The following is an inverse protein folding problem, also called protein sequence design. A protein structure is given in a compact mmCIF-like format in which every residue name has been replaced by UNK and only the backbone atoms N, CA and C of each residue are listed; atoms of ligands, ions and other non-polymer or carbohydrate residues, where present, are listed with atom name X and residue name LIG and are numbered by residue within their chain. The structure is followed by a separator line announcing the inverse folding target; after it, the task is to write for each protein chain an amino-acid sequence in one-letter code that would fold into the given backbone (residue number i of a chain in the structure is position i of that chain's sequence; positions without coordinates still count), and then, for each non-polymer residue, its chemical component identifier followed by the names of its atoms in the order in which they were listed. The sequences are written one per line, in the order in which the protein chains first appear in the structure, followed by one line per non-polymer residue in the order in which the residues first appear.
data_IF_023019294067
#
_entry.id   IF_023019294067
#
_cell.length_a   1.000
_cell.length_b   1.000
_cell.length_c   1.000
_cell.angle_alpha   90.00
_cell.angle_beta   90.00
_cell.angle_gamma   90.00
#
_symmetry.space_group_name_H-M   'P 1'
#
loop_
_entity.id
_entity.type
_entity.pdbx_description
1 polymer ?
#
# COMPACT_ATOMS: atom_id res chain seq x y z
N UNK A 1 -33.86 7.90 -19.89
CA UNK A 1 -33.56 6.61 -19.11
C UNK A 1 -33.47 6.53 -17.94
N UNK A 2 -33.86 5.25 -18.01
CA UNK A 2 -33.88 4.93 -16.45
C UNK A 2 -32.49 4.84 -15.48
N UNK A 3 -33.06 5.94 -14.38
CA UNK A 3 -31.86 5.80 -13.35
C UNK A 3 -31.70 4.65 -12.89
N UNK A 4 -30.65 4.00 -13.21
CA UNK A 4 -30.46 2.90 -12.10
C UNK A 4 -29.73 2.84 -10.74
N UNK A 5 -30.66 2.85 -9.78
CA UNK A 5 -30.24 3.28 -8.29
C UNK A 5 -29.69 1.73 -8.19
N UNK A 6 -28.65 2.02 -7.43
CA UNK A 6 -27.90 0.81 -6.59
C UNK A 6 -28.33 1.34 -5.09
N UNK A 7 -28.79 0.16 -4.12
CA UNK A 7 -29.29 0.21 -3.07
C UNK A 7 -28.59 -0.74 -2.14
N UNK A 8 -27.56 -0.26 -1.13
CA UNK A 8 -26.24 -0.75 -0.35
C UNK A 8 -26.75 -0.60 1.36
N UNK A 9 -26.60 -1.33 2.18
CA UNK A 9 -26.80 -1.33 3.55
C UNK A 9 -25.99 -0.33 3.80
N UNK A 10 -26.69 0.40 5.64
CA UNK A 10 -25.83 1.53 5.47
C UNK A 10 -24.32 0.95 6.51
N UNK A 11 -24.43 0.04 7.11
CA UNK A 11 -23.27 -0.43 7.50
C UNK A 11 -21.97 -0.53 5.88
N UNK A 12 -22.43 -1.26 5.20
CA UNK A 12 -21.43 -1.58 3.54
C UNK A 12 -21.18 0.06 3.56
N UNK A 13 -22.19 0.98 3.57
CA UNK A 13 -22.14 2.12 2.88
C UNK A 13 -20.97 3.09 3.94
N UNK A 14 -21.31 2.62 5.31
CA UNK A 14 -20.41 3.57 6.39
C UNK A 14 -18.60 3.10 6.11
N UNK A 15 -18.32 1.70 5.61
CA UNK A 15 -17.36 1.16 5.28
C UNK A 15 -16.56 1.76 3.78
N UNK A 16 -17.55 2.12 2.90
CA UNK A 16 -17.25 2.43 1.61
C UNK A 16 -16.45 3.71 1.61
N UNK A 17 -17.52 5.03 2.87
CA UNK A 17 -16.95 6.16 3.08
C UNK A 17 -15.70 5.86 3.86
N UNK A 18 -15.25 5.19 4.93
CA UNK A 18 -14.13 5.04 5.84
C UNK A 18 -12.53 4.58 4.34
N UNK A 19 -13.15 3.78 3.45
CA UNK A 19 -12.33 2.99 2.48
C UNK A 19 -11.46 4.63 1.24
N UNK A 20 -12.63 5.04 1.50
CA UNK A 20 -12.66 6.52 0.34
C UNK A 20 -11.77 7.80 1.41
N UNK A 21 -12.03 7.74 2.58
CA UNK A 21 -11.15 8.29 3.18
C UNK A 21 -9.72 7.84 4.07
N UNK A 22 -9.40 6.91 3.69
CA UNK A 22 -8.01 6.27 3.80
C UNK A 22 -7.56 7.09 2.39
N UNK A 23 -7.81 6.19 1.34
CA UNK A 23 -7.25 6.22 -0.37
C UNK A 23 -7.17 8.10 -0.30
N UNK A 24 -8.21 8.96 0.07
CA UNK A 24 -8.20 10.68 0.03
C UNK A 24 -6.64 10.99 0.83
N UNK A 25 -6.62 10.69 1.78
CA UNK A 25 -5.43 10.51 2.81
C UNK A 25 -3.81 10.27 2.41
N UNK A 26 -4.26 9.22 1.86
CA UNK A 26 -2.78 8.93 1.29
C UNK A 26 -2.09 9.57 0.23
N UNK A 27 -3.33 9.98 -0.76
CA UNK A 27 -3.26 10.81 -2.10
C UNK A 27 -2.79 12.43 -1.55
N UNK A 28 -3.14 12.62 -0.52
CA UNK A 28 -3.11 13.98 0.27
C UNK A 28 -1.21 13.84 0.88
N UNK A 29 -0.70 12.62 1.39
CA UNK A 29 0.81 12.36 1.90
C UNK A 29 1.28 12.52 0.79
N UNK A 30 0.83 11.85 -0.72
CA UNK A 30 1.75 12.09 -1.66
C UNK A 30 2.04 13.18 -2.57
N UNK A 31 0.64 13.84 -2.38
CA UNK A 31 1.02 15.12 -2.84
C UNK A 31 2.09 16.26 -2.31
N UNK A 32 1.93 16.27 -0.62
CA UNK A 32 2.68 17.13 -0.29
C UNK A 32 3.88 16.53 -0.10
N UNK A 33 4.72 15.51 -0.25
CA UNK A 33 5.67 14.77 -0.24
C UNK A 33 6.01 15.24 -1.98
N UNK A 34 5.20 15.16 -2.74
CA UNK A 34 5.93 15.54 -3.90
C UNK A 34 6.17 17.47 -3.95
N UNK A 35 5.53 17.87 -3.20
CA UNK A 35 5.62 19.49 -2.95
C UNK A 35 6.68 19.56 -2.49
N UNK A 36 6.83 18.91 -1.57
CA UNK A 36 8.36 19.74 -0.68
C UNK A 36 9.52 18.85 -1.16
N UNK A 37 9.56 17.75 -1.80
CA UNK A 37 10.71 17.40 -2.80
C UNK A 37 11.06 18.31 -3.78
N UNK A 38 9.66 19.07 -4.65
CA UNK A 38 10.24 20.11 -5.34
C UNK A 38 10.58 21.36 -5.07
N UNK A 39 10.29 21.55 -3.83
CA UNK A 39 10.72 22.94 -3.11
C UNK A 39 11.94 22.72 -2.60
N UNK A 40 12.40 21.53 -2.51
CA UNK A 40 14.05 21.28 -2.12
C UNK A 40 15.17 21.15 -2.69
N UNK A 41 14.47 20.20 -3.91
CA UNK A 41 15.35 19.68 -4.88
C UNK A 41 14.83 20.07 -6.15
N UNK A 42 13.90 20.75 -6.07
CA UNK A 42 13.54 21.56 -8.00
C UNK A 42 12.83 20.81 -8.57
N UNK A 43 12.58 19.12 -8.56
CA UNK A 43 12.14 18.23 -9.21
C UNK A 43 11.17 17.26 -7.58
N UNK A 44 10.37 16.47 -8.64
CA UNK A 44 9.31 15.53 -7.98
C UNK A 44 10.20 14.56 -7.25
N UNK A 45 9.98 14.13 -6.24
CA UNK A 45 11.03 12.49 -5.85
C UNK A 45 10.20 11.55 -6.35
N UNK A 46 10.99 10.35 -6.41
CA UNK A 46 10.71 9.16 -6.85
C UNK A 46 10.38 7.97 -6.19
N UNK A 47 10.59 8.14 -5.56
CA UNK A 47 10.14 7.19 -3.68
C UNK A 47 10.11 8.00 -2.53
N UNK A 48 8.78 6.98 -1.77
CA UNK A 48 8.18 7.43 -0.51
C UNK A 48 8.10 6.26 0.31
N UNK A 49 8.48 6.20 1.49
CA UNK A 49 8.59 5.60 2.32
C UNK A 49 7.14 4.76 2.95
N UNK A 50 7.44 3.38 2.24
CA UNK A 50 6.14 2.86 2.00
C UNK A 50 5.67 2.85 3.61
N UNK A 51 6.17 2.83 4.77
CA UNK A 51 5.60 3.19 6.18
C UNK A 51 4.70 4.16 6.41
N UNK A 52 4.46 5.18 5.72
CA UNK A 52 3.39 6.34 5.50
C UNK A 52 1.99 5.96 5.34
N UNK A 53 2.46 5.18 3.93
CA UNK A 53 1.16 4.84 3.21
C UNK A 53 0.45 3.62 3.67
N UNK A 54 1.25 2.62 3.93
CA UNK A 54 0.59 1.74 5.26
C UNK A 54 -0.48 2.40 6.12
N UNK A 55 0.19 2.87 6.89
CA UNK A 55 -0.26 3.41 7.99
C UNK A 55 -1.47 4.42 7.45
N UNK A 56 -1.38 5.26 6.56
CA UNK A 56 -2.90 5.78 5.56
C UNK A 56 -3.83 4.69 5.15
N UNK A 57 -3.30 3.86 4.75
CA UNK A 57 -4.00 3.30 4.34
C UNK A 57 -4.55 2.25 5.58
N UNK A 58 -3.87 1.88 6.36
CA UNK A 58 -4.19 0.61 7.72
C UNK A 58 -4.54 -0.66 7.64
N UNK A 59 -3.19 -0.29 6.12
CA UNK A 59 -2.82 -2.03 6.22
C UNK A 59 -1.93 -2.25 7.39
N UNK A 60 -1.69 -3.38 7.34
CA UNK A 60 -1.55 -4.43 8.71
C UNK A 60 -0.59 -5.08 8.41
N UNK A 61 0.85 -5.87 9.13
CA UNK A 61 1.41 -6.71 8.48
C UNK A 61 0.81 -8.03 8.38
N UNK A 62 0.49 -8.96 7.59
CA UNK A 62 0.72 -10.41 7.63
C UNK A 62 2.07 -10.73 7.98
N UNK A 63 2.34 -10.79 9.04
CA UNK A 63 3.94 -11.90 9.46
C UNK A 63 3.79 -13.04 9.33
N UNK A 64 3.19 -13.56 9.36
CA UNK A 64 2.98 -14.97 9.20
C UNK A 64 3.10 -15.61 7.44
N UNK A 65 2.90 -14.56 6.10
CA UNK A 65 2.86 -14.80 5.24
C UNK A 65 4.05 -14.05 4.66
N UNK A 66 4.84 -13.04 5.35
CA UNK A 66 6.61 -12.90 5.09
C UNK A 66 7.23 -13.97 5.82
N UNK A 67 6.90 -14.73 6.67
CA UNK A 67 7.94 -15.78 7.37
C UNK A 67 7.49 -17.10 6.32
N UNK A 68 6.87 -17.00 5.51
CA UNK A 68 6.70 -18.48 4.39
C UNK A 68 7.12 -17.98 3.50
N UNK A 69 7.28 -16.68 2.90
CA UNK A 69 8.01 -15.84 1.58
C UNK A 69 9.42 -15.60 2.34
N UNK A 70 9.74 -15.72 3.67
CA UNK A 70 11.58 -15.66 3.46
C UNK A 70 11.97 -17.04 4.19
N UNK A 71 10.74 -18.20 4.46
CA UNK A 71 11.63 -19.38 4.41
C UNK A 71 11.56 -19.97 2.79
N UNK A 72 10.67 -19.59 1.58
CA UNK A 72 10.90 -20.01 0.65
C UNK A 72 12.29 -19.77 -0.33
N UNK A 73 12.51 -18.40 -0.09
CA UNK A 73 14.08 -17.55 0.08
C UNK A 73 14.79 -18.66 0.19
N UNK A 74 14.84 -18.42 1.30
CA UNK A 74 16.10 -19.84 2.35
C UNK A 74 16.05 -20.78 1.59
N UNK A 75 15.29 -21.38 1.36
CA UNK A 75 15.46 -23.14 0.83
C UNK A 75 15.68 -22.69 -0.94
N UNK A 76 15.25 -21.94 -1.54
CA UNK A 76 15.94 -21.31 -3.16
C UNK A 76 16.96 -20.90 -3.16
N UNK A 77 17.81 -20.33 -2.24
CA UNK A 77 18.92 -20.08 -1.77
C UNK A 77 20.18 -21.17 -1.36
N UNK A 78 19.47 -22.04 -0.28
CA UNK A 78 20.15 -23.65 0.20
C UNK A 78 20.33 -24.30 -1.51
N UNK A 79 19.22 -24.03 -2.08
CA UNK A 79 19.76 -24.98 -3.21
C UNK A 79 20.32 -24.80 -4.50
N UNK A 80 20.53 -23.46 -4.63
CA UNK A 80 21.37 -22.81 -5.84
C UNK A 80 22.78 -23.17 -4.76
N UNK A 81 23.15 -22.75 -4.09
CA UNK A 81 24.61 -23.05 -3.35
C UNK A 81 25.27 -24.83 -3.41
N UNK A 82 23.58 -26.06 -3.25
CA UNK A 82 24.53 -27.02 -3.79
C UNK A 82 24.56 -27.73 -5.06
N UNK A 83 24.19 -26.60 -5.68
CA UNK A 83 24.05 -27.19 -7.17
C UNK A 83 25.71 -26.25 -8.03
N UNK A 84 26.18 -25.58 -7.15
CA UNK A 84 27.29 -25.08 -7.68
C UNK A 84 28.43 -25.50 -7.30
N UNK A 85 28.60 -26.71 -6.42
CA UNK A 85 29.76 -27.58 -5.89
C UNK A 85 29.77 -29.13 -6.46
#
# INVERSE_FOLDING_TARGET
MAENTVTIPVEEYADLVACRTKVHTACAIIANEHQRDIELMGKKGTTIDSKIIESALGYVDDEACFEEALKKYKEWKGKENETEN
#
